data_IF_492909669302
#
_entry.id   IF_492909669302
#
_cell.length_a   1.000
_cell.length_b   1.000
_cell.length_c   1.000
_cell.angle_alpha   90.00
_cell.angle_beta   90.00
_cell.angle_gamma   90.00
#
_symmetry.space_group_name_H-M   'P 1'
#
loop_
_entity.id
_entity.type
_entity.pdbx_description
1 polymer ?
#
# COMPACT_ATOMS: atom_id res chain seq x y z
N UNK A 1 2.43 9.35 5.18
CA UNK A 1 2.71 9.14 6.07
C UNK A 1 3.71 10.07 7.38
N UNK A 2 4.67 9.91 7.99
CA UNK A 2 4.91 11.09 8.97
C UNK A 2 5.91 10.79 9.60
N UNK A 3 6.75 11.68 10.18
CA UNK A 3 8.11 11.83 11.22
C UNK A 3 7.81 11.91 12.26
N UNK A 4 8.80 11.33 13.33
CA UNK A 4 8.69 11.43 14.44
C UNK A 4 9.92 12.75 14.36
N UNK A 5 8.87 14.55 15.18
CA UNK A 5 10.20 15.22 15.26
C UNK A 5 10.57 15.19 16.73
N UNK A 6 10.14 14.89 17.76
CA UNK A 6 10.31 14.83 19.33
C UNK A 6 9.63 13.70 20.11
N UNK A 7 10.07 13.71 21.14
CA UNK A 7 9.77 12.76 22.30
C UNK A 7 9.64 13.64 23.05
N UNK A 8 8.95 13.77 24.35
CA UNK A 8 8.97 14.07 25.71
C UNK A 8 8.71 13.21 26.55
N UNK A 9 9.46 12.76 27.07
CA UNK A 9 9.63 12.13 28.32
C UNK A 9 9.12 12.31 29.58
N UNK A 10 8.97 13.66 29.74
CA UNK A 10 7.98 14.69 30.99
C UNK A 10 6.95 14.53 30.83
N UNK A 11 6.12 14.79 29.27
CA UNK A 11 4.77 15.58 29.44
C UNK A 11 4.16 13.68 28.43
N UNK A 12 4.95 12.90 28.83
CA UNK A 12 4.80 11.30 28.08
C UNK A 12 4.09 11.66 26.92
N UNK A 13 4.51 12.55 25.76
CA UNK A 13 4.19 12.54 24.45
C UNK A 13 4.84 12.08 23.36
N UNK A 14 4.50 11.88 22.57
CA UNK A 14 5.43 11.97 21.17
C UNK A 14 4.75 12.71 20.20
N UNK A 15 5.28 13.39 19.43
CA UNK A 15 5.07 14.75 18.22
C UNK A 15 5.53 14.29 17.11
N UNK A 16 4.29 14.45 16.04
CA UNK A 16 4.41 13.62 15.10
C UNK A 16 3.84 14.30 13.86
N UNK A 17 4.72 14.80 12.72
CA UNK A 17 4.17 15.65 11.37
C UNK A 17 4.35 14.76 10.55
N UNK A 18 2.78 14.90 10.00
CA UNK A 18 2.23 14.11 8.86
C UNK A 18 2.97 14.93 7.39
N UNK A 19 3.23 13.95 6.53
CA UNK A 19 3.31 14.43 4.76
C UNK A 19 2.03 15.17 4.39
N UNK A 20 1.09 15.11 4.89
CA UNK A 20 -0.16 16.35 4.49
C UNK A 20 -0.22 17.74 5.39
N UNK A 21 0.91 17.71 6.15
CA UNK A 21 1.16 18.75 6.92
C UNK A 21 0.34 19.33 8.57
N UNK A 22 -0.30 17.77 8.76
CA UNK A 22 -0.80 17.95 10.21
C UNK A 22 0.06 17.58 10.94
N UNK A 23 -0.16 18.29 12.52
CA UNK A 23 0.91 18.03 13.23
C UNK A 23 0.13 17.40 14.80
N UNK A 24 0.29 16.01 15.27
CA UNK A 24 -0.10 15.92 16.21
C UNK A 24 0.70 15.17 17.49
N UNK A 25 -0.01 15.25 18.68
CA UNK A 25 1.07 14.58 20.28
C UNK A 25 0.66 13.48 20.03
N UNK A 26 0.63 12.76 20.06
CA UNK A 26 0.20 11.26 20.94
C UNK A 26 0.35 10.74 22.48
N UNK A 27 -0.30 10.64 23.39
CA UNK A 27 0.60 10.41 24.54
C UNK A 27 1.20 9.03 24.37
N UNK A 28 2.01 8.46 25.09
CA UNK A 28 2.46 7.07 25.29
C UNK A 28 1.80 5.94 25.10
N UNK A 29 0.45 6.13 26.19
CA UNK A 29 -0.72 4.88 26.23
C UNK A 29 -1.54 5.18 24.45
N UNK A 30 -1.53 5.75 23.94
CA UNK A 30 -2.06 5.96 22.34
C UNK A 30 -1.07 5.57 21.06
N UNK A 31 0.92 5.24 21.57
CA UNK A 31 1.16 4.65 20.37
C UNK A 31 0.24 3.39 19.71
N UNK A 32 0.01 2.21 20.20
CA UNK A 32 -0.98 1.61 19.49
C UNK A 32 -1.20 2.11 18.37
N UNK A 33 -2.29 3.09 18.43
CA UNK A 33 -2.54 3.64 17.14
C UNK A 33 -1.76 4.05 15.85
N UNK A 34 -0.60 4.32 16.42
CA UNK A 34 0.44 4.55 15.31
C UNK A 34 1.30 2.97 15.20
N UNK A 35 1.83 2.95 13.79
CA UNK A 35 3.09 1.62 13.67
C UNK A 35 3.86 2.76 12.62
N UNK A 36 5.09 1.64 12.90
CA UNK A 36 6.23 2.37 12.22
C UNK A 36 6.21 2.01 10.65
N UNK A 37 6.92 2.69 9.91
CA UNK A 37 6.37 2.61 8.13
C UNK A 37 8.26 2.93 7.48
N UNK A 38 8.45 2.01 8.08
CA UNK A 38 10.14 1.90 7.76
C UNK A 38 9.70 0.91 6.34
N UNK A 39 9.00 -0.20 6.49
CA UNK A 39 8.50 -1.11 5.32
C UNK A 39 7.04 -0.68 5.26
N UNK A 40 6.71 -0.89 4.42
CA UNK A 40 4.93 -0.99 4.13
C UNK A 40 4.90 -1.72 3.33
N UNK A 41 3.27 -2.42 3.26
CA UNK A 41 2.62 -3.44 2.27
C UNK A 41 2.10 -2.28 1.20
N UNK A 42 2.35 -2.94 0.04
CA UNK A 42 1.50 -2.68 -1.20
C UNK A 42 0.30 -1.56 -0.65
N UNK A 43 -0.56 -2.10 -0.51
CA UNK A 43 -1.79 -1.86 0.03
C UNK A 43 -1.98 -0.62 0.80
N UNK A 44 -1.00 -0.35 2.10
CA UNK A 44 -0.68 0.79 2.96
C UNK A 44 0.17 2.06 2.05
N UNK A 45 0.26 1.84 0.80
CA UNK A 45 1.23 2.49 0.01
C UNK A 45 0.09 3.07 -0.93
N UNK A 46 -1.18 2.91 -0.97
CA UNK A 46 -1.95 3.30 -2.14
C UNK A 46 -2.41 4.79 -1.84
N UNK A 47 -1.82 5.22 -3.35
CA UNK A 47 -2.41 6.61 -3.54
C UNK A 47 -1.12 7.37 -3.40
N UNK A 48 -0.10 7.10 -2.50
CA UNK A 48 1.32 7.33 -2.62
C UNK A 48 2.51 7.01 -3.83
N UNK A 49 3.28 7.66 -4.21
CA UNK A 49 4.42 7.42 -4.90
C UNK A 49 5.79 7.88 -4.34
N UNK A 50 6.95 6.91 -4.77
CA UNK A 50 8.05 7.51 -4.11
C UNK A 50 8.86 7.99 -5.39
N UNK A 51 10.10 8.11 -4.69
CA UNK A 51 11.24 8.70 -6.34
C UNK A 51 12.22 7.04 -6.13
N UNK A 52 12.34 6.48 -4.78
CA UNK A 52 12.91 5.03 -5.21
C UNK A 52 12.24 4.01 -4.42
N UNK A 53 11.60 3.20 -5.06
CA UNK A 53 10.84 1.93 -4.03
C UNK A 53 12.07 1.03 -4.17
N UNK A 54 11.97 0.15 -3.03
CA UNK A 54 12.51 -1.38 -2.92
C UNK A 54 11.47 -2.03 -3.08
N UNK A 55 11.01 -3.12 -3.91
CA UNK A 55 10.16 -3.88 -3.27
C UNK A 55 10.48 -5.50 -3.26
N UNK A 56 10.25 -6.14 -1.76
CA UNK A 56 9.97 -7.57 -1.64
C UNK A 56 9.43 -8.16 -1.80
N UNK A 57 9.26 -9.39 -2.83
CA UNK A 57 8.63 -10.63 -3.43
C UNK A 57 9.38 -11.83 -2.85
N UNK A 58 8.58 -12.08 -1.75
CA UNK A 58 9.41 -13.65 -1.20
C UNK A 58 8.06 -14.32 -1.87
N UNK A 59 8.32 -15.50 -1.84
CA UNK A 59 7.79 -17.17 -1.42
C UNK A 59 6.28 -16.64 -1.04
N UNK A 60 5.30 -17.00 -1.68
CA UNK A 60 3.96 -17.06 -0.77
C UNK A 60 2.67 -17.16 -0.98
N UNK A 61 1.74 -16.65 -0.06
CA UNK A 61 0.48 -18.02 -0.39
C UNK A 61 0.06 -17.29 -1.61
N UNK A 62 -0.58 -17.90 -2.89
CA UNK A 62 -0.55 -17.65 -4.10
C UNK A 62 -1.92 -16.60 -4.26
N UNK A 63 -2.94 -16.50 -3.39
CA UNK A 63 -3.98 -15.56 -3.23
C UNK A 63 -3.39 -14.18 -3.54
N UNK A 64 -2.34 -13.95 -2.81
CA UNK A 64 -1.51 -12.36 -2.87
C UNK A 64 -0.51 -12.08 -4.09
N UNK A 65 -0.05 -13.75 -4.15
CA UNK A 65 0.69 -12.95 -5.56
C UNK A 65 0.51 -12.99 -7.08
N UNK A 66 -0.47 -11.96 -6.96
CA UNK A 66 -1.22 -11.72 -8.33
C UNK A 66 -0.61 -10.66 -9.27
N UNK A 67 -0.85 -10.55 -10.29
CA UNK A 67 -0.20 -9.39 -11.42
C UNK A 67 -0.98 -7.77 -11.06
N UNK A 68 -2.04 -7.78 -10.30
CA UNK A 68 -2.18 -6.98 -10.50
C UNK A 68 -1.93 -5.64 -8.91
N UNK A 69 -1.01 -6.42 -7.61
CA UNK A 69 -0.47 -6.49 -7.26
C UNK A 69 1.19 -5.78 -7.11
N UNK A 70 1.15 -7.15 -8.05
CA UNK A 70 2.98 -6.51 -8.61
C UNK A 70 2.77 -5.11 -9.42
N UNK A 71 1.78 -5.05 -10.08
CA UNK A 71 1.77 -3.85 -11.08
C UNK A 71 1.35 -2.52 -9.89
N UNK A 72 0.68 -2.52 -8.71
CA UNK A 72 0.51 -1.68 -8.02
C UNK A 72 1.71 -1.02 -6.88
N UNK A 73 2.62 -2.42 -6.78
CA UNK A 73 3.78 -2.04 -6.27
C UNK A 73 4.77 -1.50 -7.08
N UNK A 74 4.65 -1.84 -8.48
CA UNK A 74 5.75 -1.10 -9.69
C UNK A 74 5.43 0.15 -9.40
N UNK A 75 3.70 0.34 -9.90
CA UNK A 75 3.34 2.14 -10.10
C UNK A 75 3.38 2.95 -8.95
N UNK A 76 4.16 2.30 -7.66
CA UNK A 76 4.75 3.25 -6.76
C UNK A 76 5.98 3.96 -6.70
N UNK A 77 6.59 3.20 -7.66
CA UNK A 77 8.03 4.03 -7.69
C UNK A 77 7.62 5.06 -9.29
N UNK A 78 8.73 6.37 -8.78
CA UNK A 78 8.49 7.43 -10.12
C UNK A 78 10.00 7.20 -10.90
N UNK A 79 11.11 6.69 -10.40
CA UNK A 79 12.30 6.88 -10.87
C UNK A 79 12.62 5.49 -10.89
N UNK A 80 12.90 5.27 -9.58
CA UNK A 80 13.62 3.68 -9.81
C UNK A 80 12.77 3.15 -8.70
N UNK A 81 13.03 1.76 -9.51
CA UNK A 81 12.55 0.22 -9.12
C UNK A 81 13.83 -0.58 -8.63
N UNK A 82 13.73 -1.11 -7.54
CA UNK A 82 14.69 -2.31 -7.26
C UNK A 82 13.62 -3.41 -6.92
N UNK A 83 13.63 -4.87 -7.20
CA UNK A 83 12.81 -5.71 -7.28
C UNK A 83 13.66 -6.74 -6.42
N UNK A 84 13.46 -7.07 -5.00
CA UNK A 84 14.24 -8.44 -4.42
C UNK A 84 13.24 -9.41 -4.24
N UNK A 85 13.38 -10.67 -5.18
CA UNK A 85 12.83 -11.93 -5.11
C UNK A 85 13.36 -12.81 -5.64
N UNK A 86 12.69 -14.18 -6.20
CA UNK A 86 12.74 -15.00 -6.75
C UNK A 86 12.04 -14.92 -8.70
N UNK A 87 13.08 -14.72 -9.16
CA UNK A 87 12.84 -15.03 -10.88
C UNK A 87 11.46 -16.00 -11.33
N UNK A 88 11.21 -17.02 -10.68
CA UNK A 88 9.85 -18.25 -10.16
C UNK A 88 8.89 -17.11 -9.76
N UNK A 89 9.09 -16.65 -8.88
CA UNK A 89 7.57 -15.67 -8.23
C UNK A 89 7.33 -14.90 -8.74
N UNK A 90 7.88 -14.15 -9.57
CA UNK A 90 7.60 -12.76 -10.29
C UNK A 90 7.09 -13.69 -11.58
N UNK A 91 7.47 -14.61 -12.25
CA UNK A 91 7.15 -15.21 -13.36
C UNK A 91 5.28 -15.37 -12.67
N UNK A 92 5.44 -16.42 -11.99
CA UNK A 92 4.28 -16.97 -11.35
C UNK A 92 3.07 -15.59 -10.88
N UNK A 93 3.53 -14.26 -10.59
CA UNK A 93 2.23 -13.06 -10.50
C UNK A 93 2.53 -12.55 -11.54
N UNK A 94 3.10 -12.73 -13.08
CA UNK A 94 2.88 -12.06 -14.20
C UNK A 94 2.40 -12.76 -14.93
N UNK A 95 2.10 -14.29 -14.36
CA UNK A 95 1.13 -15.11 -15.31
C UNK A 95 -0.42 -15.37 -14.65
N UNK A 96 -0.67 -14.70 -13.24
CA UNK A 96 -1.72 -15.27 -12.65
C UNK A 96 -2.79 -13.83 -13.74
N UNK A 97 -3.39 -14.60 -14.30
CA UNK A 97 -4.49 -13.62 -15.24
C UNK A 97 -5.75 -13.69 -14.16
N UNK A 98 -5.87 -14.09 -12.81
CA UNK A 98 -6.82 -14.49 -11.91
C UNK A 98 -7.60 -13.34 -11.37
N UNK A 99 -7.79 -12.31 -12.39
CA UNK A 99 -9.06 -11.19 -11.34
C UNK A 99 -9.93 -12.54 -10.98
N UNK A 100 -10.08 -11.93 -9.59
CA UNK A 100 -11.45 -12.94 -9.00
C UNK A 100 -12.25 -12.14 -9.19
N UNK A 101 -13.58 -12.68 -10.08
CA UNK A 101 -14.22 -12.31 -10.89
C UNK A 101 -15.44 -11.75 -9.76
N UNK A 102 -15.04 -10.25 -9.77
CA UNK A 102 -15.95 -9.57 -8.57
C UNK A 102 -17.38 -9.33 -8.91
N UNK A 103 -18.08 -10.06 -7.97
CA UNK A 103 -19.55 -10.56 -7.81
C UNK A 103 -20.20 -9.11 -7.64
N UNK A 104 -20.55 -8.22 -8.43
CA UNK A 104 -21.24 -7.02 -8.68
C UNK A 104 -22.25 -7.18 -9.24
N UNK A 105 -23.41 -6.30 -9.22
CA UNK A 105 -24.36 -5.58 -9.70
C UNK A 105 -24.37 -4.15 -10.56
N UNK A 106 -23.67 -3.69 -10.11
CA UNK A 106 -23.38 -2.68 -10.94
C UNK A 106 -23.46 -2.32 -11.97
N UNK A 107 -22.59 -3.09 -12.97
CA UNK A 107 -22.61 -3.51 -14.26
C UNK A 107 -23.99 -3.36 -15.16
N UNK A 108 -24.24 -4.46 -13.68
CA UNK A 108 -26.25 -4.44 -14.47
C UNK A 108 -26.98 -3.38 -14.60
N UNK A 109 -27.17 -2.63 -13.44
CA UNK A 109 -27.82 -1.49 -12.77
C UNK A 109 -27.69 -0.43 -13.76
N UNK A 110 -26.30 -0.22 -14.06
CA UNK A 110 -25.98 1.05 -14.66
C UNK A 110 -26.71 0.52 -16.43
N UNK A 111 -26.68 -0.53 -16.86
CA UNK A 111 -27.05 -0.76 -18.11
C UNK A 111 -28.80 -0.64 -18.38
N UNK A 112 -29.04 -1.09 -17.23
CA UNK A 112 -30.84 -0.87 -16.97
C UNK A 112 -30.81 1.04 -17.04
N UNK A 113 -30.12 1.53 -16.44
CA UNK A 113 -30.36 2.79 -16.60
C UNK A 113 -30.36 3.90 -17.40
N UNK A 114 -29.12 3.25 -18.17
CA UNK A 114 -28.19 4.51 -19.27
C UNK A 114 -29.02 3.71 -20.81
N UNK A 115 -29.82 3.26 -20.71
CA UNK A 115 -30.76 3.21 -21.64
C UNK A 115 -29.79 2.43 -22.79
N UNK A 116 -30.08 0.95 -23.51
CA UNK A 116 -28.94 0.40 -24.48
C UNK A 116 -29.56 1.53 -25.86
N UNK A 117 -28.39 2.22 -26.22
CA UNK A 117 -28.00 2.46 -27.59
C UNK A 117 -27.74 1.26 -28.48
#
# INVERSE_FOLDING_TARGET
MGWVEYISPKEKTVHIQFDDGKECDYLFNELEEIVHSYVITIHKSQGSEFDTVIMVIPPGVPKLLTKNLLYTGISRAKKKLILIGYEMTINKMIATERQDKRNTNLKIKLREKIGKK
#
